data_IF_275579937032
#
_entry.id   IF_275579937032
#
_cell.length_a   1.000
_cell.length_b   1.000
_cell.length_c   1.000
_cell.angle_alpha   90.00
_cell.angle_beta   90.00
_cell.angle_gamma   90.00
#
_symmetry.space_group_name_H-M   'P 1'
#
loop_
_entity.id
_entity.type
_entity.pdbx_description
1 polymer ?
#
# COMPACT_ATOMS: atom_id res chain seq x y z
N UNK A 1 42.03 -15.06 5.35
CA UNK A 1 41.64 -14.13 4.31
C UNK A 1 40.42 -13.12 5.15
N UNK A 2 40.71 -12.30 5.45
CA UNK A 2 39.39 -10.94 5.64
C UNK A 2 38.68 -10.77 4.07
N UNK A 3 37.56 -11.45 4.15
CA UNK A 3 36.70 -11.13 3.31
C UNK A 3 36.38 -9.63 3.46
N UNK A 4 36.41 -9.17 1.56
CA UNK A 4 36.15 -8.06 1.27
C UNK A 4 35.60 -7.13 2.33
N UNK A 5 34.91 -5.66 2.90
CA UNK A 5 33.90 -5.29 3.26
C UNK A 5 32.87 -5.21 2.35
N UNK A 6 31.34 -6.28 2.61
CA UNK A 6 30.13 -6.01 1.83
C UNK A 6 29.61 -4.31 1.70
N UNK A 7 29.56 -3.97 0.76
CA UNK A 7 28.47 -2.88 0.73
C UNK A 7 27.20 -3.27 0.36
N UNK A 8 26.07 -2.30 1.34
CA UNK A 8 25.02 -2.74 1.52
C UNK A 8 24.32 -1.35 0.44
N UNK A 9 22.79 -1.60 -0.43
CA UNK A 9 22.38 -0.42 -0.35
C UNK A 9 20.32 -0.86 0.19
N UNK A 10 20.26 -0.03 0.85
CA UNK A 10 18.97 0.07 1.35
C UNK A 10 17.86 0.49 0.80
N UNK A 11 16.86 -0.24 0.64
CA UNK A 11 15.46 0.05 -0.07
C UNK A 11 14.55 1.01 0.59
N UNK A 12 15.02 1.55 1.81
CA UNK A 12 14.47 3.07 2.40
C UNK A 12 15.27 3.43 3.31
N UNK A 13 15.12 4.70 3.88
CA UNK A 13 16.12 4.80 5.02
C UNK A 13 15.45 4.24 6.38
N UNK A 14 14.22 3.88 6.58
CA UNK A 14 13.44 3.15 7.52
C UNK A 14 13.90 1.98 7.13
N UNK A 15 14.48 0.98 6.96
CA UNK A 15 14.83 0.12 5.90
C UNK A 15 16.46 -0.48 7.06
N UNK A 16 17.01 1.03 7.14
CA UNK A 16 18.72 0.83 7.22
C UNK A 16 18.56 0.30 9.14
N UNK A 17 19.63 -0.49 8.91
CA UNK A 17 20.73 -1.45 10.67
C UNK A 17 21.37 -0.01 10.84
N UNK A 18 21.36 0.72 12.06
CA UNK A 18 22.59 1.60 12.30
C UNK A 18 23.78 0.44 12.54
N UNK A 19 24.08 -0.66 12.16
CA UNK A 19 25.29 -1.35 12.32
C UNK A 19 26.03 -1.72 11.33
N UNK A 20 25.17 -1.37 9.94
CA UNK A 20 25.52 -1.87 8.65
C UNK A 20 25.67 -0.52 7.64
N UNK A 21 27.18 -1.03 6.88
CA UNK A 21 27.56 0.65 6.40
C UNK A 21 26.79 0.34 4.71
N UNK A 22 25.98 1.08 4.79
CA UNK A 22 25.28 1.21 3.31
C UNK A 22 25.74 2.32 2.52
N UNK A 23 26.08 2.16 1.16
CA UNK A 23 26.23 3.25 0.03
C UNK A 23 25.45 4.29 -0.50
N UNK A 24 23.88 4.02 0.06
CA UNK A 24 22.67 5.01 -0.36
C UNK A 24 21.24 4.28 -0.05
N UNK A 25 20.70 4.35 -0.76
CA UNK A 25 19.33 4.04 -0.58
C UNK A 25 18.61 4.23 -2.03
N UNK A 26 18.12 3.09 -2.26
CA UNK A 26 17.82 2.82 -3.60
C UNK A 26 16.37 1.97 -3.60
N UNK A 27 15.27 2.69 -3.48
CA UNK A 27 13.61 2.58 -3.41
C UNK A 27 13.60 1.63 -4.47
N UNK A 28 12.77 0.34 -4.29
CA UNK A 28 12.50 -0.58 -5.23
C UNK A 28 11.21 0.03 -6.87
N UNK A 29 11.78 -0.67 -7.24
CA UNK A 29 10.83 -0.21 -8.83
C UNK A 29 9.80 -1.17 -9.31
N UNK A 30 8.85 -0.30 -9.68
CA UNK A 30 7.86 -1.23 -10.57
C UNK A 30 7.61 -1.35 -12.18
N UNK A 31 7.68 -1.84 -13.06
CA UNK A 31 7.23 -1.74 -14.44
C UNK A 31 5.82 -1.11 -14.17
N UNK A 32 6.13 0.37 -14.88
CA UNK A 32 4.86 1.22 -15.06
C UNK A 32 3.87 0.80 -15.79
N UNK A 33 3.90 -0.17 -17.15
CA UNK A 33 3.55 -1.11 -18.24
C UNK A 33 2.49 -1.96 -17.58
N UNK A 34 2.40 -2.06 -16.80
CA UNK A 34 1.82 -3.17 -15.62
C UNK A 34 0.50 -2.58 -15.51
N UNK A 35 0.55 -1.21 -14.91
CA UNK A 35 -0.47 -0.77 -14.46
C UNK A 35 -1.18 0.06 -15.26
N UNK A 36 -2.42 0.51 -15.35
CA UNK A 36 -3.38 1.36 -15.78
C UNK A 36 -4.13 2.33 -14.73
N UNK A 37 -4.28 4.10 -15.34
CA UNK A 37 -5.16 4.24 -14.44
C UNK A 37 -6.19 4.38 -14.17
N UNK A 38 -6.84 3.85 -13.88
CA UNK A 38 -8.61 3.50 -13.86
C UNK A 38 -9.54 4.79 -13.28
N UNK A 39 -11.35 4.38 -13.22
CA UNK A 39 -11.99 5.51 -12.92
C UNK A 39 -11.78 5.81 -11.85
N UNK A 40 -11.55 4.81 -10.78
CA UNK A 40 -12.21 4.66 -9.62
C UNK A 40 -13.39 4.54 -8.52
N UNK A 41 -13.70 4.97 -7.53
CA UNK A 41 -14.94 5.49 -7.13
C UNK A 41 -16.43 4.33 -6.55
N UNK A 42 -15.84 3.16 -6.80
CA UNK A 42 -16.54 1.99 -6.49
C UNK A 42 -16.34 0.99 -5.15
N UNK A 43 -15.13 0.72 -4.79
CA UNK A 43 -14.76 0.50 -3.68
C UNK A 43 -13.71 0.61 -2.91
N UNK A 44 -13.88 0.34 -1.52
CA UNK A 44 -11.89 0.19 -0.86
C UNK A 44 -11.48 -0.67 -1.32
N UNK A 45 -10.19 -0.66 -1.18
CA UNK A 45 -9.35 -1.81 -1.36
C UNK A 45 -8.22 -1.86 -0.53
N UNK A 46 -8.00 -3.80 -0.30
CA UNK A 46 -6.91 -4.05 0.68
C UNK A 46 -5.77 -5.24 -0.01
N UNK A 47 -4.79 -4.89 -0.59
CA UNK A 47 -3.75 -5.33 -1.31
C UNK A 47 -2.84 -6.10 -0.23
N UNK A 48 -2.70 -7.22 0.43
CA UNK A 48 -2.24 -7.90 1.45
C UNK A 48 -2.35 -9.08 1.76
N UNK A 49 -0.71 -9.76 2.00
CA UNK A 49 -1.46 -10.89 3.03
C UNK A 49 -2.71 -10.57 4.47
N UNK A 50 -3.13 -12.03 4.72
CA UNK A 50 -3.79 -11.40 6.01
C UNK A 50 -2.93 -12.14 7.03
N UNK A 51 -2.56 -10.83 7.64
CA UNK A 51 -2.42 -11.57 9.31
C UNK A 51 -2.46 -10.07 9.69
N UNK A 52 -2.17 -10.43 11.07
CA UNK A 52 -2.77 -9.33 12.23
C UNK A 52 -1.36 -7.42 11.84
N UNK A 53 -0.39 -7.97 11.31
CA UNK A 53 0.43 -6.91 11.43
C UNK A 53 -0.17 -5.92 10.30
N UNK A 54 -1.17 -6.16 9.01
CA UNK A 54 -1.36 -5.48 7.76
C UNK A 54 -2.82 -4.88 8.27
N UNK A 55 -3.41 -4.72 9.25
CA UNK A 55 -4.47 -4.23 9.94
C UNK A 55 -5.63 -4.25 9.07
N UNK A 56 -6.20 -5.43 8.95
CA UNK A 56 -7.27 -6.01 8.31
C UNK A 56 -8.52 -5.43 8.93
N UNK A 57 -8.49 -5.89 10.18
CA UNK A 57 -9.78 -5.74 11.14
C UNK A 57 -10.15 -3.98 11.27
N UNK A 58 -8.98 -3.32 11.17
CA UNK A 58 -9.11 -2.09 10.60
C UNK A 58 -9.72 -1.12 9.52
N UNK A 59 -9.29 -1.42 8.01
CA UNK A 59 -9.27 -1.39 6.89
C UNK A 59 -11.24 -2.16 7.52
N UNK A 60 -11.41 -2.91 7.48
CA UNK A 60 -12.99 -3.48 7.95
C UNK A 60 -13.67 -1.96 9.04
N UNK A 61 -13.14 -2.18 10.15
CA UNK A 61 -14.15 -1.09 10.59
C UNK A 61 -14.10 0.49 9.67
N UNK A 62 -13.04 0.61 9.31
CA UNK A 62 -13.21 2.30 8.55
C UNK A 62 -14.25 2.10 6.85
N UNK A 63 -14.29 0.81 6.65
CA UNK A 63 -15.57 0.56 5.63
C UNK A 63 -16.60 0.64 6.10
N UNK A 64 -16.98 0.05 7.19
CA UNK A 64 -18.05 -0.11 7.55
C UNK A 64 -18.69 1.41 8.32
N UNK A 65 -17.79 1.68 8.68
CA UNK A 65 -18.13 3.13 9.44
C UNK A 65 -18.10 4.54 8.34
N UNK A 66 -17.05 4.18 7.39
CA UNK A 66 -17.47 5.30 5.79
C UNK A 66 -18.88 4.37 4.98
N UNK A 67 -19.57 3.22 5.31
CA UNK A 67 -20.91 2.55 4.30
C UNK A 67 -19.99 2.36 2.91
N UNK A 68 -18.87 2.08 2.51
CA UNK A 68 -18.10 2.19 1.44
C UNK A 68 -18.27 0.55 1.13
N UNK A 69 -18.27 -0.42 0.43
CA UNK A 69 -17.81 -1.16 -0.14
C UNK A 69 -16.33 -1.42 0.40
N UNK A 70 -15.54 -2.41 0.95
CA UNK A 70 -14.60 -3.19 0.87
C UNK A 70 -13.82 -4.08 -0.17
N UNK A 71 -13.29 -4.23 -0.98
CA UNK A 71 -12.53 -5.66 -1.36
C UNK A 71 -11.24 -5.92 -0.33
N UNK A 72 -11.06 -7.44 -0.65
CA UNK A 72 -9.64 -7.88 0.62
C UNK A 72 -9.34 -8.85 -0.14
N UNK A 73 -7.90 -8.62 -1.10
CA UNK A 73 -7.37 -9.33 -1.67
C UNK A 73 -5.71 -10.04 -1.34
N UNK A 74 -5.47 -11.48 -1.00
CA UNK A 74 -4.36 -11.58 -0.57
C UNK A 74 -4.45 -12.87 -0.19
N UNK A 75 -3.43 -13.87 0.26
CA UNK A 75 -3.25 -14.94 0.42
C UNK A 75 -3.45 -15.04 2.28
N UNK A 76 -3.77 -15.83 2.80
CA UNK A 76 -4.01 -15.97 4.34
C UNK A 76 -2.75 -16.83 4.86
N UNK A 77 -2.21 -15.48 5.96
CA UNK A 77 -0.96 -16.11 6.24
C UNK A 77 -1.11 -16.36 7.87
N UNK A 78 -1.88 -15.94 7.89
CA UNK A 78 -2.49 -16.40 9.97
C UNK A 78 -3.78 -16.66 9.68
N UNK A 79 -4.18 -18.25 9.31
CA UNK A 79 -5.64 -18.59 9.74
C UNK A 79 -6.41 -18.78 10.90
N UNK A 80 -5.58 -18.23 12.17
CA UNK A 80 -6.26 -18.13 13.22
C UNK A 80 -6.63 -16.67 13.30
N UNK A 81 -5.49 -15.44 13.11
CA UNK A 81 -6.31 -14.27 12.89
C UNK A 81 -7.17 -14.13 11.92
N UNK A 82 -7.04 -15.07 10.79
CA UNK A 82 -8.42 -15.45 9.81
C UNK A 82 -9.86 -15.16 10.07
N UNK A 83 -9.47 -16.45 10.55
CA UNK A 83 -11.08 -17.23 11.46
C UNK A 83 -11.38 -16.36 12.53
N UNK A 84 -10.37 -15.79 13.27
CA UNK A 84 -11.50 -15.02 14.73
C UNK A 84 -11.28 -13.67 14.83
N UNK A 85 -11.03 -12.83 13.74
CA UNK A 85 -10.70 -11.49 13.73
C UNK A 85 -11.00 -11.34 12.00
N UNK A 86 -11.38 -11.68 10.90
CA UNK A 86 -11.69 -11.17 9.78
C UNK A 86 -12.70 -11.85 9.53
N UNK A 87 -12.96 -13.23 9.21
CA UNK A 87 -14.41 -14.14 8.83
C UNK A 87 -15.68 -13.71 9.46
N UNK A 88 -15.48 -13.54 10.78
CA UNK A 88 -17.00 -12.98 11.62
C UNK A 88 -17.61 -11.58 11.12
N UNK A 89 -16.75 -10.27 10.47
CA UNK A 89 -16.47 -9.54 9.74
C UNK A 89 -16.54 -9.32 8.07
N UNK A 90 -17.21 -10.52 7.31
CA UNK A 90 -17.22 -10.46 6.17
C UNK A 90 -18.43 -10.11 6.29
N UNK A 91 -19.10 -10.16 4.91
CA UNK A 91 -20.72 -9.71 4.50
C UNK A 91 -20.60 -8.23 4.97
N UNK A 92 -22.07 -8.08 4.47
CA UNK A 92 -22.28 -6.07 4.86
C UNK A 92 -21.48 -5.04 3.57
N UNK A 93 -21.11 -5.56 2.85
CA UNK A 93 -20.29 -4.89 1.65
C UNK A 93 -18.38 -4.97 1.84
N UNK A 94 -18.34 -6.03 2.60
CA UNK A 94 -17.04 -6.66 2.94
C UNK A 94 -16.72 -7.74 2.26
N UNK A 95 -15.87 -7.80 1.29
CA UNK A 95 -15.47 -8.81 0.24
C UNK A 95 -14.07 -9.28 0.37
N UNK A 96 -13.57 -10.62 0.83
CA UNK A 96 -12.75 -11.34 0.78
C UNK A 96 -12.53 -12.22 -0.54
N UNK A 97 -11.72 -11.80 -1.36
CA UNK A 97 -10.87 -12.79 -2.69
C UNK A 97 -10.05 -13.84 -2.54
N UNK A 98 -9.39 -13.88 -1.76
CA UNK A 98 -8.36 -14.38 -1.43
C UNK A 98 -7.33 -13.93 -2.39
N UNK A 99 -6.16 -14.99 -2.79
CA UNK A 99 -5.23 -14.78 -3.84
C UNK A 99 -5.71 -14.00 -5.19
N UNK A 100 -5.25 -12.83 -5.73
CA UNK A 100 -5.60 -12.52 -7.41
C UNK A 100 -4.60 -12.42 -8.25
N UNK A 101 -4.64 -12.88 -9.57
CA UNK A 101 -3.59 -12.56 -10.56
C UNK A 101 -3.30 -11.09 -10.94
N UNK A 102 -2.60 -11.02 -11.72
CA UNK A 102 -2.42 -9.70 -11.74
C UNK A 102 -3.55 -9.11 -12.98
N UNK A 103 -4.48 -9.66 -13.53
CA UNK A 103 -5.17 -8.89 -14.29
C UNK A 103 -6.65 -8.84 -13.63
N UNK A 104 -6.77 -9.60 -12.22
CA UNK A 104 -7.78 -9.23 -11.38
C UNK A 104 -7.58 -8.05 -10.75
N UNK A 105 -6.12 -8.03 -10.01
CA UNK A 105 -5.37 -6.94 -9.40
C UNK A 105 -5.70 -5.77 -9.91
N UNK A 106 -5.66 -5.83 -11.22
CA UNK A 106 -5.68 -4.45 -12.00
C UNK A 106 -7.07 -4.00 -12.20
N UNK A 107 -7.77 -4.48 -12.13
CA UNK A 107 -9.56 -4.89 -12.20
C UNK A 107 -10.13 -3.82 -10.85
N UNK A 108 -9.37 -4.84 -10.15
CA UNK A 108 -9.79 -4.10 -8.56
C UNK A 108 -8.96 -2.80 -8.07
N UNK A 109 -7.79 -2.28 -8.60
CA UNK A 109 -7.18 -1.07 -8.56
C UNK A 109 -7.81 -0.32 -9.85
N UNK A 110 -8.30 -0.53 -10.70
CA UNK A 110 -8.87 0.47 -11.93
C UNK A 110 -10.66 0.70 -11.02
N UNK A 111 -10.85 0.51 -10.17
CA UNK A 111 -12.08 0.77 -9.52
C UNK A 111 -11.95 1.10 -7.65
N UNK A 112 -10.68 1.02 -7.74
CA UNK A 112 -10.89 1.41 -5.80
C UNK A 112 -11.05 2.81 -5.80
N UNK A 113 -11.42 3.62 -4.86
CA UNK A 113 -11.87 4.76 -4.24
C UNK A 113 -10.09 5.03 -3.52
N UNK A 114 -9.93 4.51 -2.50
CA UNK A 114 -8.51 4.37 -2.10
C UNK A 114 -7.75 2.49 -1.76
N UNK A 115 -6.51 2.65 -2.01
CA UNK A 115 -5.91 1.92 -1.03
C UNK A 115 -5.87 1.75 0.20
N UNK A 116 -6.21 0.67 1.20
CA UNK A 116 -5.95 1.08 2.67
C UNK A 116 -4.60 0.42 3.14
N UNK A 117 -4.05 0.87 4.02
CA UNK A 117 -2.73 0.13 4.43
C UNK A 117 -2.23 0.91 5.57
N UNK A 118 -3.50 -0.23 6.98
CA UNK A 118 -3.08 0.62 8.25
C UNK A 118 -2.38 -0.30 8.94
N UNK A 119 -1.23 -0.74 8.86
CA UNK A 119 0.00 -1.68 9.22
C UNK A 119 0.21 -0.76 10.34
N UNK A 120 0.36 -2.53 11.13
CA UNK A 120 0.94 -2.23 12.91
C UNK A 120 2.47 -2.75 12.59
N UNK A 121 3.30 -2.66 11.91
CA UNK A 121 4.62 -2.57 12.22
C UNK A 121 5.55 -1.76 11.34
N UNK A 122 6.31 -1.58 11.10
CA UNK A 122 7.92 -0.47 10.13
C UNK A 122 7.52 -1.18 8.89
N UNK A 123 7.05 -0.66 8.03
CA UNK A 123 7.10 -1.53 6.85
C UNK A 123 8.52 -1.07 5.79
N UNK A 124 8.68 -1.53 5.81
CA UNK A 124 10.33 -1.88 4.83
C UNK A 124 10.07 -1.29 3.55
N UNK A 125 9.42 -1.08 3.02
CA UNK A 125 9.36 -0.26 1.88
C UNK A 125 7.81 0.11 1.65
N UNK A 126 6.55 -1.00 1.05
CA UNK A 126 5.53 -0.44 1.07
C UNK A 126 5.17 -0.93 -0.56
N UNK A 127 5.47 -1.58 -1.32
CA UNK A 127 5.17 -2.67 -2.81
C UNK A 127 3.56 -2.25 -2.89
N UNK A 128 2.66 -2.41 -2.19
CA UNK A 128 1.16 -2.37 -2.33
C UNK A 128 0.87 -0.50 -2.50
N UNK A 129 1.60 0.19 -1.50
CA UNK A 129 1.08 1.20 -1.81
C UNK A 129 1.68 1.84 -3.37
N UNK A 130 2.88 1.50 -3.52
CA UNK A 130 3.23 1.77 -5.00
C UNK A 130 2.14 1.30 -6.21
N UNK A 131 2.17 0.53 -6.46
CA UNK A 131 1.52 -0.32 -7.37
C UNK A 131 -0.17 0.27 -7.43
N UNK A 132 -0.82 -0.03 -6.03
CA UNK A 132 -1.98 1.24 -6.01
C UNK A 132 -1.51 2.85 -6.52
N UNK A 133 -0.47 3.34 -6.60
CA UNK A 133 -0.29 4.80 -6.90
C UNK A 133 0.19 4.86 -8.18
N UNK A 134 1.04 3.85 -8.97
CA UNK A 134 1.19 3.49 -10.54
C UNK A 134 -0.23 3.57 -10.81
N UNK A 135 -1.59 2.81 -10.16
CA UNK A 135 -2.80 2.63 -10.72
C UNK A 135 -2.93 4.09 -10.60
N UNK A 136 -2.83 5.04 -9.93
CA UNK A 136 -4.00 6.25 -9.63
C UNK A 136 -4.20 6.33 -8.47
N UNK A 137 -4.36 5.25 -7.97
CA UNK A 137 -5.29 4.99 -6.56
C UNK A 137 -4.44 5.75 -5.43
N UNK A 138 -5.28 6.73 -4.73
CA UNK A 138 -4.76 7.15 -3.38
C UNK A 138 -4.60 6.10 -2.22
N UNK A 139 -3.46 6.64 -1.50
CA UNK A 139 -3.10 5.62 -0.22
C UNK A 139 -3.74 6.36 1.08
N UNK A 140 -4.56 5.75 1.81
CA UNK A 140 -4.46 5.94 3.52
C UNK A 140 -3.94 4.73 4.33
N UNK A 141 -2.57 5.54 4.86
CA UNK A 141 -1.49 4.90 5.69
C UNK A 141 -1.08 5.03 6.83
N UNK A 142 -0.78 4.19 7.91
CA UNK A 142 -0.29 4.79 8.64
C UNK A 142 1.26 5.02 8.06
N UNK A 143 1.75 6.15 9.24
CA UNK A 143 3.12 6.89 8.97
C UNK A 143 4.40 5.68 9.93
N UNK A 144 4.39 4.62 9.66
CA UNK A 144 5.33 3.59 9.91
C UNK A 144 6.46 3.02 8.77
N UNK A 145 7.69 3.09 9.37
CA UNK A 145 8.48 2.70 7.97
C UNK A 145 8.78 3.36 7.17
N UNK A 146 8.70 2.91 6.12
CA UNK A 146 8.63 3.11 4.76
C UNK A 146 7.48 4.55 4.17
N UNK A 147 6.93 4.57 4.91
CA UNK A 147 5.68 4.96 4.28
C UNK A 147 5.06 6.43 3.79
N UNK A 148 6.43 7.44 5.35
CA UNK A 148 6.30 8.49 4.96
C UNK A 148 7.12 8.98 3.51
N UNK A 149 8.10 8.29 3.40
CA UNK A 149 9.33 8.16 1.77
C UNK A 149 8.63 7.75 0.85
N UNK A 150 7.27 6.98 0.79
CA UNK A 150 6.66 6.73 -0.71
C UNK A 150 5.28 7.77 -0.62
N UNK A 151 4.65 7.56 0.43
CA UNK A 151 2.98 8.33 -0.08
C UNK A 151 3.55 10.06 0.88
N UNK A 152 2.94 10.81 -0.26
CA UNK A 152 2.64 12.27 -0.36
C UNK A 152 1.56 12.48 0.38
N UNK A 153 1.72 12.90 1.88
CA UNK A 153 0.57 13.54 2.01
C UNK A 153 -0.29 14.74 1.70
N UNK A 154 -1.76 14.49 1.66
CA UNK A 154 -2.42 15.71 1.04
C UNK A 154 -2.40 15.59 -0.95
N UNK A 155 -1.19 14.94 -1.49
CA UNK A 155 -0.93 14.66 -2.84
C UNK A 155 -1.26 13.17 -3.70
N UNK A 156 -0.96 12.57 -2.88
CA UNK A 156 -0.67 11.16 -3.19
C UNK A 156 -1.91 10.01 -2.27
N UNK A 157 -2.05 10.54 -0.63
CA UNK A 157 -2.52 9.93 -0.49
C UNK A 157 -2.78 10.29 0.91
N UNK A 158 -2.89 10.03 2.27
CA UNK A 158 -2.93 10.51 3.52
C UNK A 158 -2.38 9.68 4.50
N UNK A 159 -1.81 10.27 5.07
CA UNK A 159 -0.70 9.51 6.33
C UNK A 159 -1.62 9.92 7.60
N UNK A 160 -2.26 8.87 8.35
CA UNK A 160 -2.68 8.89 9.58
C UNK A 160 -2.36 7.90 10.67
N UNK A 161 -3.14 8.50 12.09
CA UNK A 161 -2.67 7.63 13.04
C UNK A 161 -3.51 6.52 13.29
N UNK A 162 -4.31 6.68 12.95
CA UNK A 162 -5.93 5.27 12.99
C UNK A 162 -6.34 5.65 11.80
N UNK A 163 -7.61 4.45 11.99
CA UNK A 163 -9.06 4.85 10.90
C UNK A 163 -9.68 5.29 11.21
N UNK A 164 -10.05 6.42 12.20
CA UNK A 164 -10.75 6.69 13.06
C UNK A 164 -10.26 8.52 12.42
N UNK A 165 -9.14 8.18 12.26
CA UNK A 165 -8.41 9.74 11.47
C UNK A 165 -8.54 9.55 9.96
N UNK A 166 -8.90 8.65 9.31
CA UNK A 166 -8.85 8.18 8.06
C UNK A 166 -10.04 9.16 7.78
N UNK A 167 -11.05 8.68 8.30
CA UNK A 167 -12.48 8.59 8.11
C UNK A 167 -12.57 10.47 7.47
N UNK A 168 -11.88 11.85 8.25
CA UNK A 168 -11.27 13.01 7.92
C UNK A 168 -11.19 13.09 6.44
N UNK A 169 -10.62 12.55 6.42
CA UNK A 169 -9.60 12.29 4.64
C UNK A 169 -10.92 11.95 3.68
N UNK A 170 -11.48 11.56 4.10
CA UNK A 170 -11.85 10.06 2.78
C UNK A 170 -12.77 11.55 1.61
N UNK A 171 -13.49 12.10 2.43
CA UNK A 171 -13.43 13.29 1.10
C UNK A 171 -12.73 13.84 0.12
N UNK A 172 -11.62 14.07 1.03
CA UNK A 172 -10.30 14.83 0.42
C UNK A 172 -9.44 13.91 -0.83
N UNK A 173 -9.82 12.52 -0.26
CA UNK A 173 -9.09 11.49 -0.76
C UNK A 173 -9.72 11.07 -2.41
N UNK A 174 -11.00 11.08 -2.36
CA UNK A 174 -12.42 10.96 -3.35
C UNK A 174 -11.51 12.30 -4.44
N UNK A 175 -11.15 13.28 -4.01
CA UNK A 175 -10.66 14.52 -5.07
C UNK A 175 -9.47 14.54 -5.33
N UNK A 176 -8.43 13.49 -5.10
CA UNK A 176 -6.97 13.84 -5.45
C UNK A 176 -7.07 13.04 -6.98
N UNK A 177 -6.03 13.93 -7.41
CA UNK A 177 -5.79 13.59 -8.84
C UNK A 177 -5.10 12.51 -9.17
N UNK A 178 -6.15 11.35 -9.56
CA UNK A 178 -5.48 10.40 -9.82
C UNK A 178 -4.02 10.35 -10.76
N UNK A 179 -4.19 11.03 -12.00
CA UNK A 179 -2.74 11.49 -13.17
C UNK A 179 -1.77 12.04 -12.61
N UNK A 180 -2.33 12.72 -11.12
CA UNK A 180 -1.43 13.23 -10.72
C UNK A 180 -0.46 12.48 -9.62
N UNK A 181 -1.13 11.44 -9.65
CA UNK A 181 -0.47 10.04 -8.24
C UNK A 181 0.37 9.42 -9.42
N UNK A 182 -0.14 8.93 -10.47
CA UNK A 182 0.30 7.89 -11.62
C UNK A 182 1.50 8.84 -11.70
N UNK A 183 1.39 10.26 -12.18
CA UNK A 183 2.86 10.93 -12.48
C UNK A 183 3.94 10.69 -11.28
N UNK A 184 3.76 10.91 -10.15
CA UNK A 184 4.65 11.12 -8.69
C UNK A 184 5.49 9.41 -9.13
N UNK A 185 4.04 8.29 -9.01
CA UNK A 185 4.61 6.97 -8.78
C UNK A 185 5.68 6.91 -9.51
N UNK A 186 5.40 7.03 -11.00
CA UNK A 186 6.03 6.31 -12.31
C UNK A 186 7.62 7.45 -12.31
N UNK A 187 7.60 8.69 -11.39
CA UNK A 187 9.16 9.71 -11.95
C UNK A 187 9.93 8.94 -10.44
N UNK A 188 9.03 8.18 -9.61
CA UNK A 188 10.14 7.75 -8.40
C UNK A 188 10.16 6.52 -8.31
N UNK A 189 9.31 5.62 -8.92
CA UNK A 189 9.36 4.14 -8.42
C UNK A 189 8.82 3.41 -9.69
N UNK A 190 9.47 3.85 -10.80
CA UNK A 190 9.20 3.09 -11.78
C UNK A 190 10.83 2.20 -12.27
N UNK A 191 10.90 1.17 -12.36
CA UNK A 191 12.02 -0.13 -12.53
C UNK A 191 13.48 0.78 -12.83
N UNK A 192 12.91 1.88 -14.17
CA UNK A 192 13.91 2.64 -14.87
C UNK A 192 14.41 3.84 -13.96
N UNK A 193 13.64 4.13 -13.08
CA UNK A 193 14.48 4.44 -12.20
C UNK A 193 15.12 3.96 -10.67
N UNK A 194 14.88 3.00 -10.64
CA UNK A 194 15.39 2.22 -9.58
C UNK A 194 17.16 2.19 -10.27
N UNK A 195 16.88 1.30 -11.39
CA UNK A 195 18.18 1.39 -12.35
C UNK A 195 19.04 2.04 -12.70
N UNK A 196 18.52 3.36 -12.82
CA UNK A 196 19.60 4.16 -12.77
C UNK A 196 19.94 4.88 -11.23
N UNK A 197 19.35 4.82 -10.40
CA UNK A 197 19.71 4.88 -9.26
C UNK A 197 20.83 3.76 -8.05
N UNK A 198 20.78 2.63 -9.26
CA UNK A 198 21.68 1.63 -8.25
C UNK A 198 23.53 2.07 -9.22
#
# INVERSE_FOLDING_TARGET
AALPPFHYVAISEADKDPGLPYLGVVHHGVDPRRFRVGEGGRHLLVLSRIHPDKGIREAILFARKSRLPLKIAGPIQDEAYFQNEVAPLLGEGVEFLGPVDPETRQTLLDGAIALLHFVNFKEPFGLAPVEAMMSGVPVLARPLGALPETVRHGETGFLVRDWEEALEHLEAVRRLDRWAIRRYAEARFSRERMARDY
#
